data_IF_452010418557
#
_entry.id   IF_452010418557
#
_cell.length_a   1.000
_cell.length_b   1.000
_cell.length_c   1.000
_cell.angle_alpha   90.00
_cell.angle_beta   90.00
_cell.angle_gamma   90.00
#
_symmetry.space_group_name_H-M   'P 1'
#
loop_
_entity.id
_entity.type
_entity.pdbx_description
1 polymer ?
#
# COMPACT_ATOMS: atom_id res chain seq x y z
N UNK A 1 -6.83 5.53 10.21
CA UNK A 1 -5.63 6.07 8.96
C UNK A 1 -6.43 7.47 8.63
N UNK A 2 -4.76 7.90 9.19
CA UNK A 2 -4.08 9.32 8.68
C UNK A 2 -3.38 9.58 7.58
N UNK A 3 -4.41 9.92 6.24
CA UNK A 3 -4.06 10.27 5.45
C UNK A 3 -3.29 10.45 4.66
N UNK A 4 -2.15 11.23 3.47
CA UNK A 4 -1.25 11.52 3.12
C UNK A 4 -1.29 12.98 3.26
N UNK A 5 -2.53 13.67 3.77
CA UNK A 5 -2.77 14.75 3.82
C UNK A 5 -2.74 15.15 5.39
N UNK A 6 -2.37 14.59 6.57
CA UNK A 6 -2.02 14.87 8.03
C UNK A 6 -0.83 14.75 8.05
N UNK A 7 0.31 14.78 7.20
CA UNK A 7 1.76 14.94 7.61
C UNK A 7 1.54 16.21 7.19
N UNK A 8 1.71 17.24 6.53
CA UNK A 8 1.57 18.88 6.36
C UNK A 8 1.01 19.41 8.02
N UNK A 9 0.49 18.48 8.65
CA UNK A 9 -0.42 19.27 9.79
C UNK A 9 0.77 18.56 10.92
N UNK A 10 1.32 17.24 10.60
CA UNK A 10 2.73 17.33 11.63
C UNK A 10 4.10 17.73 11.60
N UNK A 11 4.19 18.92 10.55
CA UNK A 11 5.31 19.67 10.28
C UNK A 11 4.79 20.95 11.31
N UNK A 12 5.72 21.77 12.01
CA UNK A 12 5.61 23.01 12.42
C UNK A 12 6.16 24.07 11.62
N UNK A 13 4.80 25.19 10.79
CA UNK A 13 4.71 25.47 9.91
C UNK A 13 5.88 26.68 10.12
N UNK A 14 6.54 26.53 9.70
CA UNK A 14 7.72 27.67 9.84
C UNK A 14 7.46 29.18 9.16
N UNK A 15 6.19 29.06 8.20
CA UNK A 15 5.59 30.07 7.76
C UNK A 15 5.23 31.22 8.18
N UNK A 16 6.32 32.75 8.53
CA UNK A 16 5.23 33.77 8.87
C UNK A 16 3.84 33.73 9.05
N UNK A 17 3.00 33.50 10.25
CA UNK A 17 1.85 33.55 10.11
C UNK A 17 0.67 34.95 9.51
N UNK A 18 1.91 36.39 9.67
CA UNK A 18 1.64 37.68 9.39
C UNK A 18 2.02 37.47 7.84
N UNK A 19 2.49 36.85 6.87
CA UNK A 19 2.77 36.98 5.44
C UNK A 19 2.47 35.70 4.63
N UNK A 20 2.09 35.36 5.09
CA UNK A 20 1.83 33.68 4.36
C UNK A 20 0.23 33.14 3.88
N UNK A 21 0.08 33.84 2.89
CA UNK A 21 -1.46 33.81 2.22
C UNK A 21 -2.11 31.89 1.97
N UNK A 22 -0.97 31.41 2.02
CA UNK A 22 -1.11 29.81 1.64
C UNK A 22 -0.40 29.24 2.64
N UNK A 23 -1.75 27.56 3.64
CA UNK A 23 -1.14 27.02 4.54
C UNK A 23 0.06 26.10 4.00
N UNK A 24 0.89 25.80 4.71
CA UNK A 24 1.91 24.72 3.86
C UNK A 24 1.58 23.35 3.49
N UNK A 25 0.03 22.84 4.40
CA UNK A 25 -1.33 22.00 3.66
C UNK A 25 -1.19 22.30 2.32
N UNK A 26 -1.67 23.27 1.77
CA UNK A 26 -1.83 23.78 0.74
C UNK A 26 -0.73 23.52 -0.15
N UNK A 27 0.66 23.76 0.24
CA UNK A 27 1.34 24.09 -0.72
C UNK A 27 2.81 22.49 -0.83
N UNK A 28 2.80 21.82 0.34
CA UNK A 28 3.16 20.68 -0.03
C UNK A 28 2.72 19.28 -0.84
N UNK A 29 1.66 18.96 -1.30
CA UNK A 29 0.85 18.19 -1.45
C UNK A 29 0.97 18.71 -3.18
N UNK A 30 0.71 19.91 -3.70
CA UNK A 30 0.92 20.29 -5.06
C UNK A 30 2.62 20.22 -5.52
N UNK A 31 3.54 20.20 -4.71
CA UNK A 31 5.06 19.92 -4.81
C UNK A 31 5.24 18.62 -5.12
N UNK A 32 4.41 17.57 -4.42
CA UNK A 32 4.79 15.93 -4.34
C UNK A 32 4.17 15.53 -5.77
N UNK A 33 3.03 16.23 -5.65
CA UNK A 33 1.92 15.65 -6.91
C UNK A 33 2.60 15.75 -8.17
N UNK A 34 3.20 17.12 -8.62
CA UNK A 34 4.47 17.44 -9.59
C UNK A 34 5.82 16.75 -9.38
N UNK A 35 6.44 16.69 -8.22
CA UNK A 35 7.64 15.42 -8.43
C UNK A 35 7.32 14.14 -8.64
N UNK A 36 5.90 13.46 -8.60
CA UNK A 36 5.64 12.33 -8.96
C UNK A 36 5.20 12.12 -10.34
N UNK A 37 4.51 13.43 -10.95
CA UNK A 37 4.41 13.80 -12.25
C UNK A 37 5.83 14.10 -13.28
N UNK A 38 7.19 13.97 -13.09
CA UNK A 38 8.12 14.16 -13.40
C UNK A 38 8.45 15.61 -13.59
N UNK A 39 7.48 16.71 -12.87
CA UNK A 39 8.12 18.15 -12.85
C UNK A 39 9.29 18.37 -12.29
N UNK A 40 10.38 19.33 -12.36
CA UNK A 40 11.41 19.20 -11.80
C UNK A 40 12.14 20.43 -10.98
N UNK A 41 11.40 21.62 -11.52
CA UNK A 41 10.91 22.68 -10.97
C UNK A 41 9.63 23.26 -10.26
N UNK A 42 9.99 24.67 -10.18
CA UNK A 42 9.19 25.73 -8.99
C UNK A 42 8.03 25.98 -10.44
N UNK A 43 8.09 26.15 -11.69
CA UNK A 43 6.99 26.45 -12.42
C UNK A 43 6.79 25.55 -13.08
N UNK A 44 7.13 23.93 -13.31
CA UNK A 44 6.57 22.98 -13.23
C UNK A 44 5.09 22.86 -11.95
N UNK A 45 5.45 23.23 -11.17
CA UNK A 45 4.61 23.48 -9.28
C UNK A 45 3.13 24.02 -9.91
N UNK A 46 3.45 25.16 -10.25
CA UNK A 46 2.59 26.06 -10.77
C UNK A 46 1.58 25.48 -12.00
N UNK A 47 2.53 25.18 -12.95
CA UNK A 47 1.79 24.49 -13.88
C UNK A 47 1.06 23.43 -13.62
N UNK A 48 1.59 22.88 -12.66
CA UNK A 48 0.74 21.40 -12.54
C UNK A 48 -0.45 21.95 -11.16
N UNK A 49 0.11 23.00 -10.41
CA UNK A 49 -1.30 23.26 -9.75
C UNK A 49 -2.26 23.61 -10.55
N UNK A 50 -2.23 24.37 -11.70
CA UNK A 50 -3.14 24.94 -12.40
C UNK A 50 -4.19 24.18 -13.32
N UNK A 51 -3.07 23.25 -13.92
CA UNK A 51 -3.58 21.78 -14.70
C UNK A 51 -4.61 20.81 -14.20
N UNK A 52 -4.39 20.68 -12.78
CA UNK A 52 -5.05 19.66 -12.00
C UNK A 52 -5.64 20.50 -10.82
N UNK A 53 -6.08 21.84 -11.03
CA UNK A 53 -7.05 22.65 -10.06
C UNK A 53 -7.65 21.75 -9.53
N UNK A 54 -8.39 21.58 -10.20
CA UNK A 54 -10.18 20.68 -9.92
C UNK A 54 -9.68 19.77 -8.68
N UNK A 55 -9.21 19.35 -9.31
CA UNK A 55 -8.60 17.54 -8.58
C UNK A 55 -8.08 18.14 -6.76
N UNK A 56 -7.17 18.99 -7.00
CA UNK A 56 -6.53 19.87 -5.60
C UNK A 56 -7.94 20.24 -4.98
N UNK A 57 -8.59 20.90 -5.58
CA UNK A 57 -9.86 21.35 -5.35
C UNK A 57 -10.74 20.71 -3.99
N UNK A 58 -10.94 19.28 -4.55
CA UNK A 58 -11.48 18.01 -3.93
C UNK A 58 -10.86 17.62 -3.15
N UNK A 59 -9.77 17.46 -3.22
CA UNK A 59 -8.82 16.71 -1.96
C UNK A 59 -7.97 17.88 -1.18
N UNK A 60 -7.68 19.26 -1.21
CA UNK A 60 -7.62 20.45 -0.32
C UNK A 60 -8.10 21.17 -1.15
N UNK A 61 -8.60 21.93 -0.64
CA UNK A 61 -9.37 23.46 -1.32
C UNK A 61 -8.04 24.32 -0.53
N UNK A 62 -7.65 24.94 -1.89
CA UNK A 62 -6.57 26.02 -1.20
C UNK A 62 -7.34 27.11 -1.13
N UNK A 63 -7.76 28.23 0.27
CA UNK A 63 -8.16 29.05 0.41
C UNK A 63 -8.06 30.16 -0.23
N UNK A 64 -6.91 30.25 -1.15
CA UNK A 64 -6.38 31.32 -1.73
C UNK A 64 -5.38 31.34 -3.73
N UNK A 65 -6.26 29.77 -3.62
CA UNK A 65 -5.60 29.69 -4.90
C UNK A 65 -4.06 29.03 -4.96
N UNK A 66 -3.96 28.91 -5.94
CA UNK A 66 -2.46 27.61 -6.40
C UNK A 66 -1.28 28.96 -6.09
N UNK A 67 -0.13 28.42 -4.80
CA UNK A 67 1.05 29.68 -4.92
C UNK A 67 1.66 29.59 -6.11
N UNK A 68 2.54 30.77 -6.06
CA UNK A 68 3.57 31.25 -6.98
C UNK A 68 4.68 30.40 -7.28
N UNK A 69 5.70 30.44 -8.01
CA UNK A 69 6.83 30.08 -8.10
C UNK A 69 7.88 30.16 -6.75
N UNK A 70 7.44 31.67 -6.22
CA UNK A 70 8.34 32.29 -5.30
C UNK A 70 7.92 31.76 -4.04
N UNK A 71 6.61 31.13 -4.16
CA UNK A 71 6.36 30.79 -2.56
C UNK A 71 6.87 29.41 -2.39
N UNK A 72 6.40 28.39 -3.68
CA UNK A 72 6.75 27.23 -3.59
C UNK A 72 8.44 27.02 -3.18
N UNK A 73 9.56 28.10 -3.82
CA UNK A 73 10.79 28.24 -3.52
C UNK A 73 11.56 29.07 -2.14
N UNK A 74 10.28 29.69 -1.33
CA UNK A 74 10.52 30.01 -0.23
C UNK A 74 10.35 28.98 1.03
N UNK A 75 9.43 27.72 0.35
CA UNK A 75 8.29 26.86 1.40
C UNK A 75 9.78 25.45 0.62
N UNK A 76 9.87 25.20 -0.66
CA UNK A 76 10.95 24.30 -0.03
C UNK A 76 12.11 24.35 0.14
N UNK A 77 12.71 25.66 -0.14
CA UNK A 77 13.92 25.93 0.71
C UNK A 77 14.45 25.76 1.82
N UNK A 78 12.92 26.29 2.65
CA UNK A 78 12.98 26.40 4.20
C UNK A 78 12.71 24.77 4.58
N UNK A 79 12.61 23.82 3.69
CA UNK A 79 11.74 22.31 4.33
C UNK A 79 13.23 22.05 4.42
N UNK A 80 13.62 21.20 5.60
CA UNK A 80 14.23 20.07 5.64
C UNK A 80 14.46 18.49 4.96
N UNK A 81 15.25 18.46 4.10
CA UNK A 81 14.93 17.54 3.40
C UNK A 81 15.06 16.07 3.38
N UNK A 82 15.39 16.00 4.44
CA UNK A 82 15.18 14.51 5.71
C UNK A 82 13.76 14.63 6.05
N UNK A 83 13.26 15.65 6.07
CA UNK A 83 11.54 15.14 6.52
C UNK A 83 10.87 14.98 5.22
N UNK A 84 11.51 15.35 3.76
CA UNK A 84 10.50 15.44 2.73
C UNK A 84 10.59 13.99 2.09
N UNK A 85 12.26 13.28 2.48
CA UNK A 85 12.66 11.70 2.24
C UNK A 85 12.09 11.21 3.23
N UNK A 86 11.49 11.32 4.59
CA UNK A 86 11.02 10.21 5.53
C UNK A 86 9.23 10.28 5.06
N UNK A 87 8.81 11.32 4.67
CA UNK A 87 7.68 11.43 3.76
C UNK A 87 7.66 10.29 2.46
N UNK A 88 8.15 11.14 1.57
CA UNK A 88 8.32 9.81 0.36
C UNK A 88 8.97 8.71 0.97
N UNK A 89 10.17 8.40 1.75
CA UNK A 89 10.25 6.63 2.11
C UNK A 89 8.34 6.30 2.81
N UNK A 90 7.93 7.46 2.82
CA UNK A 90 6.45 6.49 3.95
C UNK A 90 5.38 6.51 2.93
N UNK A 91 5.48 6.99 1.89
CA UNK A 91 4.51 7.20 1.28
C UNK A 91 4.67 7.41 -0.31
N UNK A 92 6.00 7.61 -1.03
CA UNK A 92 6.47 8.13 -2.24
C UNK A 92 6.91 7.15 -3.08
N UNK A 93 7.86 5.95 -2.87
CA UNK A 93 8.13 5.49 -3.50
C UNK A 93 8.18 3.66 -3.54
N UNK A 94 7.40 3.84 -5.11
CA UNK A 94 7.73 2.21 -4.95
C UNK A 94 8.98 2.09 -6.16
N UNK A 95 9.87 0.97 -4.54
CA UNK A 95 10.99 0.31 -5.48
C UNK A 95 10.50 -0.58 -6.94
N UNK A 96 11.67 -1.09 -7.46
CA UNK A 96 10.62 -1.67 -8.64
C UNK A 96 11.80 -3.11 -8.59
N UNK A 97 10.89 -4.10 -8.35
CA UNK A 97 11.99 -5.30 -8.65
C UNK A 97 12.77 -5.52 -10.00
N UNK A 98 13.70 -5.86 -9.56
CA UNK A 98 15.01 -6.16 -11.07
C UNK A 98 15.42 -7.63 -11.27
N UNK A 99 14.47 -8.15 -12.19
CA UNK A 99 14.79 -9.64 -12.30
C UNK A 99 16.64 -10.12 -12.09
N UNK A 100 16.54 -11.25 -11.79
CA UNK A 100 17.65 -11.94 -11.53
C UNK A 100 18.39 -11.83 -12.58
N UNK A 101 19.49 -11.43 -13.19
CA UNK A 101 20.00 -11.90 -14.17
C UNK A 101 19.87 -10.47 -15.56
N UNK A 102 19.30 -9.56 -15.63
CA UNK A 102 19.98 -8.22 -15.81
C UNK A 102 21.04 -7.31 -15.71
N UNK A 103 21.93 -7.56 -16.55
CA UNK A 103 23.23 -6.60 -16.39
C UNK A 103 24.11 -7.19 -15.17
N UNK A 104 24.01 -8.03 -14.49
CA UNK A 104 24.88 -8.38 -13.02
C UNK A 104 24.19 -8.61 -12.07
N UNK A 105 22.92 -7.55 -12.35
CA UNK A 105 22.55 -7.77 -10.71
C UNK A 105 22.09 -9.25 -10.16
N UNK A 106 22.26 -8.88 -8.60
CA UNK A 106 21.92 -10.40 -8.06
C UNK A 106 20.63 -10.57 -7.52
N UNK A 107 19.33 -9.92 -8.14
CA UNK A 107 18.40 -10.19 -8.26
C UNK A 107 17.55 -9.20 -6.90
N UNK A 108 16.63 -7.74 -6.96
CA UNK A 108 16.47 -7.15 -6.00
C UNK A 108 14.69 -7.78 -5.66
N UNK A 109 14.47 -8.42 -4.79
CA UNK A 109 13.16 -8.98 -4.33
C UNK A 109 12.49 -8.25 -3.40
N UNK A 110 11.73 -7.85 -3.70
CA UNK A 110 10.71 -6.59 -2.71
C UNK A 110 9.26 -7.02 -2.53
N UNK A 111 8.37 -7.00 -1.37
CA UNK A 111 7.50 -7.22 -0.39
C UNK A 111 6.61 -5.81 -0.76
N UNK A 112 6.09 -5.86 -1.25
CA UNK A 112 4.89 -4.56 -1.59
C UNK A 112 3.64 -4.69 -1.02
N UNK A 113 3.36 -4.06 0.19
CA UNK A 113 1.87 -3.64 0.70
C UNK A 113 1.15 -2.39 0.18
N UNK A 114 0.23 -3.16 -0.72
CA UNK A 114 -0.92 -2.20 -1.73
C UNK A 114 -2.53 -2.41 -0.87
N UNK A 115 -2.62 -0.89 -1.06
CA UNK A 115 -3.95 -0.40 -1.06
C UNK A 115 -5.26 -0.54 -2.19
N UNK A 116 -5.66 -1.75 -2.66
CA UNK A 116 -6.38 -2.33 -4.00
C UNK A 116 -7.20 -1.19 -4.27
N UNK A 117 -8.03 -0.77 -3.57
CA UNK A 117 -9.00 0.46 -4.08
C UNK A 117 -8.43 1.78 -4.33
N UNK A 118 -7.17 2.18 -3.76
CA UNK A 118 -6.23 3.04 -4.26
C UNK A 118 -5.30 3.22 -5.33
N UNK A 119 -5.16 1.79 -5.49
CA UNK A 119 -3.74 1.25 -6.43
C UNK A 119 -2.66 1.95 -5.72
N UNK A 120 -2.57 2.39 -4.20
CA UNK A 120 -1.68 2.48 -3.97
C UNK A 120 -0.39 1.68 -3.01
N UNK A 121 0.88 2.04 -3.10
CA UNK A 121 1.97 1.11 -2.55
C UNK A 121 2.01 1.69 -1.02
N UNK A 122 1.57 1.48 0.10
CA UNK A 122 1.50 2.11 1.45
C UNK A 122 2.99 1.41 2.07
N UNK A 123 3.72 0.45 1.70
CA UNK A 123 4.84 -0.05 2.22
C UNK A 123 5.35 -1.28 1.32
N UNK A 124 6.79 -1.13 1.48
CA UNK A 124 7.81 -2.22 1.02
C UNK A 124 8.79 -2.01 1.45
N UNK A 125 9.01 -3.79 1.28
CA UNK A 125 10.55 -4.15 2.36
C UNK A 125 11.47 -5.12 1.18
N UNK A 126 12.71 -4.76 1.32
CA UNK A 126 13.21 -5.42 0.54
C UNK A 126 13.91 -7.08 0.99
N UNK A 127 13.29 -8.13 0.55
CA UNK A 127 14.20 -9.64 0.79
C UNK A 127 15.29 -9.64 0.32
N UNK A 128 16.09 -10.22 0.85
CA UNK A 128 17.56 -10.36 0.04
C UNK A 128 17.88 -11.86 -0.93
N UNK A 129 16.67 -12.34 -1.09
CA UNK A 129 16.16 -13.53 -1.79
C UNK A 129 14.68 -13.40 -1.60
N UNK A 130 14.28 -14.90 -2.40
CA UNK A 130 12.74 -15.36 -2.34
C UNK A 130 12.07 -15.93 -1.69
N UNK A 131 13.06 -16.78 -0.56
CA UNK A 131 12.90 -17.34 0.53
C UNK A 131 12.81 -16.22 1.87
N UNK A 132 13.16 -14.73 1.60
CA UNK A 132 13.63 -14.02 2.61
C UNK A 132 11.72 -12.99 2.71
N UNK A 133 10.88 -13.66 1.99
CA UNK A 133 9.78 -12.95 1.72
C UNK A 133 9.02 -13.31 3.27
N UNK A 134 9.24 -14.59 3.43
CA UNK A 134 8.60 -15.28 4.62
C UNK A 134 8.97 -14.17 6.13
N UNK A 135 10.04 -13.34 6.21
CA UNK A 135 10.59 -12.59 7.64
C UNK A 135 10.08 -11.46 6.98
N UNK A 136 10.46 -10.82 5.42
CA UNK A 136 10.27 -9.55 5.16
C UNK A 136 8.98 -9.14 6.08
N UNK A 137 7.40 -10.37 5.61
CA UNK A 137 6.17 -10.08 5.06
C UNK A 137 5.60 -9.51 7.07
N UNK A 138 5.99 -10.07 7.96
CA UNK A 138 5.74 -9.90 9.71
C UNK A 138 6.25 -8.79 9.41
N UNK A 139 7.70 -7.92 9.34
CA UNK A 139 7.84 -6.77 9.58
C UNK A 139 7.51 -5.68 8.63
N UNK A 140 6.90 -5.89 7.72
CA UNK A 140 6.14 -5.14 7.20
C UNK A 140 4.92 -4.71 7.58
N UNK A 141 4.09 -5.98 8.24
CA UNK A 141 2.97 -5.67 8.66
C UNK A 141 2.43 -4.79 10.01
N UNK A 142 4.19 -5.26 11.15
CA UNK A 142 4.78 -4.14 12.31
C UNK A 142 4.49 -3.02 11.83
N UNK A 143 5.11 -2.27 10.80
CA UNK A 143 5.34 -0.89 10.40
C UNK A 143 4.01 -0.55 9.83
N UNK A 144 2.91 -1.20 9.36
CA UNK A 144 1.67 -0.57 8.62
C UNK A 144 1.23 -0.20 9.22
N UNK A 145 -0.32 0.89 9.35
CA UNK A 145 -1.74 0.75 10.03
C UNK A 145 -2.56 0.03 9.30
N UNK A 146 -2.83 -0.60 9.62
CA UNK A 146 -3.87 -1.67 8.92
C UNK A 146 -5.18 -2.21 9.97
N UNK A 147 -5.12 -1.47 11.19
CA UNK A 147 -6.64 -1.01 11.72
C UNK A 147 -7.67 -1.13 10.98
N UNK A 148 -9.35 -1.73 10.95
CA UNK A 148 -9.83 -1.63 10.04
C UNK A 148 -9.69 -2.03 8.72
N UNK A 149 -8.73 -2.53 8.16
CA UNK A 149 -8.17 -3.25 6.54
C UNK A 149 -8.42 -5.33 6.52
N UNK A 150 -8.32 -5.35 5.82
CA UNK A 150 -8.72 -6.90 4.82
C UNK A 150 -7.60 -7.42 4.65
N UNK A 151 -6.81 -8.11 5.11
CA UNK A 151 -4.93 -8.30 4.77
C UNK A 151 -5.00 -9.18 3.35
N UNK A 152 -4.93 -9.05 2.73
CA UNK A 152 -4.84 -10.73 1.50
C UNK A 152 -2.87 -11.17 1.57
N UNK A 153 -2.82 -11.92 1.35
CA UNK A 153 -1.70 -11.98 1.10
C UNK A 153 -1.65 -13.31 0.65
N UNK A 154 -0.52 -13.70 -0.27
CA UNK A 154 -0.58 -15.20 -1.59
C UNK A 154 0.33 -16.41 -0.65
N UNK A 155 0.32 -17.57 -0.96
CA UNK A 155 0.75 -18.94 -0.48
C UNK A 155 1.76 -18.88 0.26
N UNK A 156 2.87 -18.20 -0.03
CA UNK A 156 4.12 -18.20 0.57
C UNK A 156 4.31 -16.98 2.21
N UNK A 157 3.39 -16.34 2.57
CA UNK A 157 3.37 -15.47 3.24
C UNK A 157 1.81 -15.96 3.85
N UNK A 158 1.28 -17.15 3.98
CA UNK A 158 0.84 -18.29 4.58
C UNK A 158 1.43 -18.61 5.60
N UNK A 159 1.67 -18.12 6.61
CA UNK A 159 2.50 -18.62 8.09
C UNK A 159 1.95 -18.24 9.17
N UNK A 160 1.66 -18.91 10.55
CA UNK A 160 1.17 -18.32 11.51
C UNK A 160 1.54 -17.67 12.32
N UNK A 161 2.97 -17.15 11.93
CA UNK A 161 3.87 -16.19 12.31
C UNK A 161 2.76 -14.83 11.77
N UNK A 162 2.81 -15.04 10.34
CA UNK A 162 1.90 -13.33 9.68
C UNK A 162 0.67 -13.66 10.34
N UNK A 163 -0.09 -15.01 10.28
CA UNK A 163 -1.65 -14.66 10.71
C UNK A 163 -1.94 -13.79 12.07
N UNK A 164 -0.94 -14.28 13.60
CA UNK A 164 -1.11 -14.25 14.55
C UNK A 164 -0.92 -12.27 14.63
N UNK A 165 0.18 -11.64 13.55
CA UNK A 165 0.69 -10.43 13.51
C UNK A 165 -0.86 -9.28 13.34
N UNK A 166 -1.25 -10.36 11.90
CA UNK A 166 -2.72 -9.60 11.22
C UNK A 166 -3.67 -9.18 12.47
N UNK A 167 -4.20 -10.38 13.37
CA UNK A 167 -4.84 -10.54 14.30
C UNK A 167 -5.17 -9.82 15.76
N UNK A 168 -3.46 -9.46 15.70
CA UNK A 168 -2.80 -8.49 16.85
C UNK A 168 -3.60 -7.13 16.27
N UNK A 169 -3.32 -6.59 15.30
CA UNK A 169 -3.90 -5.24 14.27
C UNK A 169 -5.22 -5.29 13.73
N UNK A 170 -5.71 -6.16 13.51
CA UNK A 170 -6.93 -6.70 12.68
C UNK A 170 -7.53 -7.74 12.27
N UNK A 171 -8.95 -7.84 12.56
CA UNK A 171 -10.00 -8.88 12.64
C UNK A 171 -9.98 -9.72 11.44
N UNK A 172 -9.28 -9.37 10.19
CA UNK A 172 -9.67 -9.90 9.14
C UNK A 172 -8.14 -9.67 8.13
N UNK A 173 -8.35 -10.98 7.73
CA UNK A 173 -7.81 -11.55 6.57
C UNK A 173 -7.60 -12.77 5.73
N UNK A 174 -7.20 -13.18 4.30
CA UNK A 174 -7.42 -13.86 3.39
C UNK A 174 -5.63 -14.14 2.97
N UNK A 175 -5.69 -15.64 3.46
CA UNK A 175 -4.13 -15.90 3.41
C UNK A 175 -4.58 -17.56 2.39
N UNK A 176 -4.05 -16.94 1.43
CA UNK A 176 -3.78 -18.63 0.26
C UNK A 176 -2.77 -19.67 0.86
N UNK A 177 -4.38 -20.76 1.19
CA UNK A 177 -3.48 -21.91 1.22
C UNK A 177 -2.62 -22.81 0.34
N UNK A 178 -1.88 -23.72 -0.05
CA UNK A 178 -1.02 -24.10 -0.52
C UNK A 178 -0.31 -25.14 0.19
N UNK A 179 0.45 -26.18 -0.74
CA UNK A 179 1.12 -27.06 -0.01
C UNK A 179 2.46 -26.65 1.03
N UNK A 180 2.60 -25.08 1.11
CA UNK A 180 3.40 -24.67 2.27
C UNK A 180 2.67 -25.21 3.38
N UNK A 181 1.84 -25.49 3.92
CA UNK A 181 0.88 -25.84 5.19
C UNK A 181 0.44 -27.48 4.74
N UNK A 182 0.79 -28.40 4.87
CA UNK A 182 0.66 -29.64 4.30
C UNK A 182 -0.70 -30.08 4.66
N UNK A 183 -0.83 -30.57 6.35
CA UNK A 183 -1.71 -30.90 7.16
C UNK A 183 -3.35 -29.75 7.18
N UNK A 184 -2.95 -28.60 7.57
CA UNK A 184 -3.93 -27.32 7.20
C UNK A 184 -4.90 -27.87 5.77
N UNK A 185 -3.94 -27.83 4.77
CA UNK A 185 -4.55 -28.23 3.79
C UNK A 185 -5.30 -29.29 3.23
N UNK A 186 -5.07 -30.21 4.32
CA UNK A 186 -5.68 -31.76 3.81
C UNK A 186 -7.28 -31.21 5.14
N UNK A 187 -6.86 -30.79 6.02
CA UNK A 187 -7.63 -30.79 7.09
C UNK A 187 -8.73 -29.54 5.90
N UNK A 188 -8.85 -28.80 5.86
CA UNK A 188 -9.39 -27.81 5.13
C UNK A 188 -10.34 -28.82 3.69
N UNK A 189 -9.40 -29.30 2.86
CA UNK A 189 -9.75 -29.84 1.71
C UNK A 189 -10.94 -30.88 2.24
N UNK A 190 -10.77 -31.62 3.08
CA UNK A 190 -11.69 -32.84 3.88
C UNK A 190 -12.84 -32.13 4.39
N UNK A 191 -12.74 -31.15 4.77
CA UNK A 191 -13.74 -29.61 5.33
C UNK A 191 -14.51 -29.38 3.88
N UNK A 192 -13.92 -28.96 3.04
CA UNK A 192 -15.28 -28.63 2.17
C UNK A 192 -15.57 -29.98 0.98
N UNK A 193 -15.15 -31.23 1.37
CA UNK A 193 -15.75 -32.48 1.03
C UNK A 193 -16.84 -32.71 1.78
N UNK A 194 -16.93 -32.64 3.06
CA UNK A 194 -17.99 -33.33 3.83
C UNK A 194 -18.80 -31.90 4.73
N UNK A 195 -18.57 -31.18 4.17
CA UNK A 195 -19.79 -29.81 5.02
C UNK A 195 -20.24 -29.17 3.50
N UNK A 196 -21.37 -28.86 4.20
CA UNK A 196 -22.05 -28.15 2.97
C UNK A 196 -21.65 -26.56 2.86
N UNK A 197 -21.12 -25.92 1.64
CA UNK A 197 -20.93 -24.75 1.86
C UNK A 197 -22.02 -23.74 2.50
N UNK A 198 -22.07 -22.69 2.75
CA UNK A 198 -22.63 -21.60 3.32
C UNK A 198 -23.01 -20.73 1.88
N UNK A 199 -21.78 -20.49 1.07
CA UNK A 199 -22.21 -19.84 0.06
C UNK A 199 -21.37 -20.54 -0.93
N UNK A 200 -21.99 -20.47 -2.50
CA UNK A 200 -21.37 -20.80 -3.29
C UNK A 200 -21.49 -19.81 -4.69
N UNK A 201 -20.20 -19.45 -5.44
CA UNK A 201 -20.44 -18.68 -6.54
C UNK A 201 -19.80 -19.42 -7.44
N UNK A 202 -20.03 -19.76 -8.95
CA UNK A 202 -19.44 -20.37 -10.01
C UNK A 202 -19.45 -19.43 -11.19
N UNK A 203 -18.36 -18.94 -11.69
CA UNK A 203 -18.42 -18.13 -12.78
C UNK A 203 -17.68 -18.77 -14.16
N UNK A 204 -17.98 -18.88 -15.38
CA UNK A 204 -17.24 -19.57 -16.38
C UNK A 204 -16.50 -18.15 -16.96
N UNK A 205 -15.59 -18.30 -17.74
CA UNK A 205 -14.81 -17.11 -18.45
C UNK A 205 -14.40 -18.20 -19.73
N UNK A 206 -13.82 -17.21 -20.85
CA UNK A 206 -13.40 -17.82 -22.13
C UNK A 206 -12.66 -16.65 -22.67
N UNK A 207 -11.26 -16.90 -22.42
CA UNK A 207 -9.94 -16.00 -22.64
C UNK A 207 -8.53 -16.28 -23.22
N UNK A 208 -8.06 -15.58 -24.36
CA UNK A 208 -6.84 -16.28 -24.62
C UNK A 208 -6.86 -17.96 -24.91
N UNK A 209 -7.92 -18.20 -25.83
CA UNK A 209 -8.60 -19.75 -26.05
C UNK A 209 -8.31 -20.71 -24.94
N UNK A 210 -8.51 -20.09 -23.13
CA UNK A 210 -8.83 -21.07 -22.78
C UNK A 210 -10.39 -21.14 -21.92
N UNK A 211 -11.01 -22.05 -21.82
CA UNK A 211 -11.73 -22.12 -20.91
C UNK A 211 -11.59 -22.19 -19.43
N UNK A 212 -11.75 -21.23 -18.36
CA UNK A 212 -11.54 -21.18 -17.16
C UNK A 212 -13.02 -20.83 -16.06
N UNK A 213 -13.19 -22.03 -15.52
CA UNK A 213 -14.30 -21.94 -14.21
C UNK A 213 -13.78 -21.99 -13.18
N UNK A 214 -13.90 -20.66 -12.72
CA UNK A 214 -14.12 -20.63 -11.03
C UNK A 214 -15.05 -20.82 -10.40
N UNK A 215 -14.87 -21.55 -9.59
CA UNK A 215 -15.69 -21.76 -8.53
C UNK A 215 -14.94 -20.91 -6.96
N UNK A 216 -16.02 -20.65 -5.90
CA UNK A 216 -15.73 -20.28 -4.56
C UNK A 216 -16.79 -20.77 -4.00
N UNK A 217 -16.50 -21.54 -3.24
CA UNK A 217 -17.34 -21.71 -1.94
C UNK A 217 -16.86 -21.23 -0.42
N UNK A 218 -18.08 -20.80 0.38
CA UNK A 218 -17.44 -20.90 1.95
C UNK A 218 -17.57 -21.97 2.59
N UNK A 219 -16.51 -22.32 3.21
CA UNK A 219 -17.39 -23.09 5.08
C UNK A 219 -16.88 -22.74 6.42
N UNK A 220 -17.40 -22.69 7.08
CA UNK A 220 -16.83 -21.61 8.22
C UNK A 220 -16.06 -23.20 9.09
N UNK A 221 -14.99 -22.40 9.08
CA UNK A 221 -13.33 -22.95 9.83
C UNK A 221 -13.70 -24.08 10.91
N UNK A 222 -14.80 -23.76 12.00
CA UNK A 222 -15.00 -24.67 12.98
C UNK A 222 -15.35 -26.09 12.68
N UNK A 223 -16.01 -26.16 11.28
CA UNK A 223 -16.94 -27.32 10.82
C UNK A 223 -16.26 -28.05 10.35
N UNK A 224 -14.72 -27.54 9.62
CA UNK A 224 -13.66 -27.86 8.50
C UNK A 224 -12.48 -28.26 9.49
N UNK A 225 -12.38 -27.56 10.24
CA UNK A 225 -10.43 -27.77 11.00
C UNK A 225 -10.60 -27.81 12.47
N UNK A 226 -10.32 -29.27 13.04
CA UNK A 226 -10.54 -29.71 14.39
C UNK A 226 -9.61 -28.93 15.01
N UNK A 227 -10.51 -28.20 16.42
CA UNK A 227 -9.28 -27.54 16.99
C UNK A 227 -8.76 -28.23 17.96
N UNK A 228 -7.09 -28.08 17.75
CA UNK A 228 -5.97 -28.73 18.50
C UNK A 228 -6.41 -28.73 19.95
N UNK A 229 -7.05 -29.48 21.05
CA UNK A 229 -7.23 -29.46 22.33
C UNK A 229 -5.94 -29.37 23.24
#
# INVERSE_FOLDING_TARGET
MDSIYSYPSSIEDFCMEKKCFHKLSDILPTGLLTCLSHGEDYEDMVLSGNTRERFLKEMIPPANGIPSHDTFNRVFSGLEPDLLRQCLNNYGRKLKGVSPGSRGNTGLYIVNARVAENRLCTGQKRADDKSNEITAVPCLIEELDIGDAVVSIDAVGCQRDTAGRIVEKTDHYLLALKQNQPDLLNDASCGFMACPPESVCEEWEYDHGRYETRKCSIIKAKDAVPEKI
#
